data_IF_609506882064
#
_entry.id   IF_609506882064
#
_cell.length_a   1.000
_cell.length_b   1.000
_cell.length_c   1.000
_cell.angle_alpha   90.00
_cell.angle_beta   90.00
_cell.angle_gamma   90.00
#
_symmetry.space_group_name_H-M   'P 1'
#
loop_
_entity.id
_entity.type
_entity.pdbx_description
1 polymer ?
#
# COMPACT_ATOMS: atom_id res chain seq x y z
N UNK A 1 21.12 3.77 -7.15
CA UNK A 1 20.35 4.85 -6.54
C UNK A 1 18.73 4.46 -6.57
N UNK A 2 18.26 4.38 -5.83
CA UNK A 2 16.70 4.16 -5.96
C UNK A 2 15.80 5.15 -6.42
N UNK A 3 15.21 5.37 -7.03
CA UNK A 3 13.67 6.20 -7.84
C UNK A 3 13.22 6.06 -7.51
N UNK A 4 12.43 5.10 -6.81
CA UNK A 4 10.95 4.67 -6.17
C UNK A 4 11.24 3.86 -4.87
N UNK A 5 10.35 4.04 -4.50
CA UNK A 5 10.09 3.96 -2.62
C UNK A 5 8.27 3.12 -2.70
N UNK A 6 8.71 2.23 -1.98
CA UNK A 6 7.38 1.34 -1.30
C UNK A 6 7.12 1.85 -0.06
N UNK A 7 6.26 2.22 0.43
CA UNK A 7 5.74 2.73 1.85
C UNK A 7 4.55 2.29 2.22
N UNK A 8 4.74 1.24 3.38
CA UNK A 8 3.88 0.51 3.98
C UNK A 8 3.19 1.72 5.13
N UNK A 9 1.82 1.58 5.08
CA UNK A 9 1.41 2.82 6.56
C UNK A 9 0.33 1.71 7.08
N UNK A 10 -0.18 1.76 7.99
CA UNK A 10 -0.96 1.26 9.06
C UNK A 10 -1.85 2.12 9.54
N UNK A 11 -1.98 3.39 8.68
CA UNK A 11 -2.72 4.40 9.53
C UNK A 11 -2.50 5.01 10.54
N UNK A 12 -1.31 4.44 11.63
CA UNK A 12 -1.05 5.35 12.79
C UNK A 12 -0.39 6.44 12.73
N UNK A 13 -0.93 7.27 13.88
CA UNK A 13 -0.09 8.55 13.93
C UNK A 13 1.48 8.66 13.72
N UNK A 14 2.13 7.37 14.33
CA UNK A 14 3.47 6.93 13.51
C UNK A 14 4.19 6.92 12.48
N UNK A 15 3.03 6.07 11.47
CA UNK A 15 3.52 5.61 10.12
C UNK A 15 2.95 7.54 9.84
N UNK A 16 1.65 8.04 10.18
CA UNK A 16 1.93 9.60 9.23
C UNK A 16 2.92 9.99 9.68
N UNK A 17 3.80 10.40 10.71
CA UNK A 17 5.16 10.86 10.85
C UNK A 17 6.21 10.28 10.26
N UNK A 18 6.08 9.46 9.90
CA UNK A 18 7.03 8.77 9.25
C UNK A 18 6.86 8.69 7.35
N UNK A 19 5.81 8.86 7.34
CA UNK A 19 4.96 10.16 5.94
C UNK A 19 5.83 11.17 5.32
N UNK A 20 6.05 12.09 6.75
CA UNK A 20 6.41 13.40 6.72
C UNK A 20 7.63 13.67 6.43
N UNK A 21 8.32 12.34 7.17
CA UNK A 21 10.05 12.56 6.58
C UNK A 21 10.74 12.22 5.93
N UNK A 22 9.61 11.60 4.75
CA UNK A 22 10.27 10.68 3.47
C UNK A 22 11.09 12.08 2.50
N UNK A 23 10.16 13.33 3.00
CA UNK A 23 10.85 14.40 1.95
C UNK A 23 12.63 14.54 2.15
N UNK A 24 13.85 13.80 2.94
CA UNK A 24 14.43 13.84 3.76
C UNK A 24 14.54 13.07 2.47
N UNK A 25 14.38 11.82 1.93
CA UNK A 25 14.51 11.08 1.06
C UNK A 25 14.76 11.09 -0.59
N UNK A 26 14.11 12.16 -0.91
CA UNK A 26 14.31 12.88 -2.04
C UNK A 26 15.69 13.83 -2.64
N UNK A 27 16.08 14.17 -1.40
CA UNK A 27 17.59 14.77 -1.60
C UNK A 27 18.59 13.51 -1.49
N UNK A 28 18.70 11.94 -1.72
CA UNK A 28 19.22 10.68 -1.40
C UNK A 28 18.45 10.55 -2.88
N UNK A 29 17.97 10.97 -4.25
CA UNK A 29 17.25 10.80 -5.35
C UNK A 29 16.34 10.11 -5.65
N UNK A 30 15.32 9.69 -4.52
CA UNK A 30 14.05 9.20 -4.75
C UNK A 30 13.14 9.98 -5.38
N UNK A 31 12.32 9.47 -6.12
CA UNK A 31 11.62 10.37 -7.20
C UNK A 31 10.34 10.34 -6.92
N UNK A 32 10.04 8.76 -7.14
CA UNK A 32 8.67 8.35 -6.65
C UNK A 32 8.05 7.59 -5.54
N UNK A 33 7.37 7.75 -4.63
CA UNK A 33 6.38 6.92 -3.05
C UNK A 33 5.41 6.56 -3.87
N UNK A 34 5.16 5.09 -3.29
CA UNK A 34 3.95 4.33 -3.71
C UNK A 34 3.71 4.14 -2.15
N UNK A 35 2.91 4.48 -1.64
CA UNK A 35 2.08 4.22 0.05
C UNK A 35 0.89 2.86 -0.50
N UNK A 36 1.34 2.14 0.70
CA UNK A 36 0.45 1.06 0.21
C UNK A 36 0.01 0.62 1.98
N UNK A 37 -1.24 0.60 2.13
CA UNK A 37 -2.18 0.24 2.98
C UNK A 37 -2.75 -1.21 2.97
N UNK A 38 -2.49 -2.25 3.97
CA UNK A 38 -2.34 -3.93 3.52
C UNK A 38 -3.70 -3.63 4.69
N UNK A 39 -4.70 -4.02 4.44
CA UNK A 39 -5.89 -4.29 4.71
C UNK A 39 -5.37 -6.32 5.06
N UNK A 40 -5.83 -6.54 5.92
CA UNK A 40 -6.16 -8.11 7.25
C UNK A 40 -7.34 -8.64 6.48
N UNK A 41 -8.11 -9.07 5.68
CA UNK A 41 -9.09 -9.77 4.64
C UNK A 41 -9.98 -10.20 5.74
N UNK A 42 -9.59 -10.59 6.82
CA UNK A 42 -10.06 -11.51 7.75
C UNK A 42 -10.82 -10.27 9.09
N UNK A 43 -9.94 -9.51 8.55
CA UNK A 43 -10.48 -7.66 9.77
C UNK A 43 -11.20 -6.28 9.33
N UNK A 44 -11.66 -7.23 8.05
CA UNK A 44 -12.09 -6.05 7.25
C UNK A 44 -13.67 -6.23 6.77
N UNK A 45 -14.64 -7.38 7.90
CA UNK A 45 -16.09 -7.65 7.61
C UNK A 45 -16.52 -8.18 6.02
N UNK A 46 -17.47 -7.28 5.43
CA UNK A 46 -18.16 -7.73 4.29
C UNK A 46 -16.91 -7.05 2.89
N UNK A 47 -16.44 -6.16 3.51
CA UNK A 47 -15.16 -5.66 2.18
C UNK A 47 -14.14 -6.96 1.54
N UNK A 48 -13.90 -8.10 2.36
CA UNK A 48 -12.98 -9.37 1.75
C UNK A 48 -14.29 -9.47 0.42
N UNK A 49 -15.32 -10.60 1.12
CA UNK A 49 -16.57 -10.85 -0.10
C UNK A 49 -16.46 -9.59 -1.16
N UNK A 50 -16.71 -8.44 -1.44
CA UNK A 50 -17.26 -7.54 -2.45
C UNK A 50 -15.27 -7.87 -3.04
N UNK A 51 -14.27 -7.57 -2.32
CA UNK A 51 -12.69 -7.78 -2.80
C UNK A 51 -12.54 -9.15 -3.83
N UNK A 52 -13.35 -10.09 -3.28
CA UNK A 52 -13.33 -11.40 -3.57
C UNK A 52 -14.26 -11.64 -5.21
N UNK A 53 -15.14 -10.56 -5.36
CA UNK A 53 -16.08 -10.74 -6.12
C UNK A 53 -16.02 -9.92 -7.37
N UNK A 54 -15.38 -8.81 -7.22
CA UNK A 54 -14.55 -7.92 -8.15
C UNK A 54 -12.85 -9.05 -8.44
N UNK A 55 -12.16 -9.34 -7.69
CA UNK A 55 -11.10 -10.00 -8.10
C UNK A 55 -11.24 -11.52 -9.17
N UNK A 56 -12.09 -12.26 -8.93
CA UNK A 56 -12.94 -13.46 -9.30
C UNK A 56 -12.65 -13.37 -10.43
N UNK A 57 -12.88 -12.46 -11.44
CA UNK A 57 -12.70 -12.60 -13.12
C UNK A 57 -11.25 -12.69 -13.57
N UNK A 58 -10.57 -11.83 -12.52
CA UNK A 58 -8.71 -11.77 -13.08
C UNK A 58 -8.32 -13.36 -12.25
N UNK A 59 -8.63 -13.74 -11.53
CA UNK A 59 -8.02 -14.97 -10.79
C UNK A 59 -8.52 -16.10 -12.03
N UNK A 60 -9.76 -16.39 -12.86
CA UNK A 60 -10.62 -17.11 -13.52
C UNK A 60 -9.34 -17.08 -14.89
N UNK A 61 -9.00 -15.93 -15.19
CA UNK A 61 -7.80 -15.90 -16.43
C UNK A 61 -6.39 -16.25 -16.32
N UNK A 62 -6.46 -16.73 -15.06
CA UNK A 62 -5.28 -17.24 -14.76
C UNK A 62 -5.09 -18.40 -14.42
N UNK A 63 -6.12 -19.08 -14.42
CA UNK A 63 -6.21 -20.96 -14.60
C UNK A 63 -6.64 -21.60 -15.80
#
# INVERSE_FOLDING_TARGET
MFTKMLVATDLSDASTQVICSLEGLKKIGTKEAALVHCFNIRDVGTLADQLMEMTRPSFEKQQ
#
